data_IF_252865700507
#
_entry.id   IF_252865700507
#
_cell.length_a   1.000
_cell.length_b   1.000
_cell.length_c   1.000
_cell.angle_alpha   90.00
_cell.angle_beta   90.00
_cell.angle_gamma   90.00
#
_symmetry.space_group_name_H-M   'P 1'
#
loop_
_entity.id
_entity.type
_entity.pdbx_description
1 polymer ?
#
# COMPACT_ATOMS: atom_id res chain seq x y z
N UNK A 1 7.16 16.11 -13.30
CA UNK A 1 5.70 15.76 -13.70
C UNK A 1 5.22 14.70 -12.45
N UNK A 2 4.44 14.40 -11.84
CA UNK A 2 4.02 12.71 -11.33
C UNK A 2 2.49 12.44 -11.40
N UNK A 3 2.42 11.31 -11.47
CA UNK A 3 1.33 10.65 -11.55
C UNK A 3 0.86 9.71 -10.42
N UNK A 4 -0.34 10.28 -9.64
CA UNK A 4 -0.56 9.27 -8.42
C UNK A 4 -1.85 8.58 -8.39
N UNK A 5 -2.10 7.54 -7.78
CA UNK A 5 -3.16 6.77 -7.47
C UNK A 5 -3.45 6.24 -6.51
N UNK A 6 -4.79 6.33 -5.65
CA UNK A 6 -5.35 5.95 -4.25
C UNK A 6 -6.83 5.69 -4.77
N UNK A 7 -7.21 5.26 -3.68
CA UNK A 7 -8.87 4.58 -3.29
C UNK A 7 -9.31 3.14 -3.86
N UNK A 8 -8.12 2.45 -4.35
CA UNK A 8 -8.24 0.86 -4.77
C UNK A 8 -7.43 0.68 -5.62
N UNK A 9 -6.72 -0.54 -5.88
CA UNK A 9 -5.88 -1.47 -6.57
C UNK A 9 -5.77 -1.05 -7.77
N UNK A 10 -4.59 -0.42 -8.25
CA UNK A 10 -4.18 -0.19 -9.26
C UNK A 10 -3.98 -1.13 -10.47
N UNK A 11 -5.00 -1.48 -11.26
CA UNK A 11 -4.29 -2.42 -12.30
C UNK A 11 -3.36 -2.60 -13.19
N UNK A 12 -2.58 -3.39 -12.79
CA UNK A 12 -1.20 -3.60 -13.55
C UNK A 12 -0.94 -2.53 -15.27
N UNK A 13 -2.02 -3.41 -15.87
CA UNK A 13 -2.63 -2.96 -17.51
C UNK A 13 -2.61 -1.55 -16.97
N UNK A 14 -3.28 -1.10 -16.52
CA UNK A 14 -3.22 0.49 -16.54
C UNK A 14 -2.06 0.97 -15.76
N UNK A 15 -1.39 0.54 -14.78
CA UNK A 15 -0.22 1.04 -14.24
C UNK A 15 0.95 1.02 -15.73
N UNK A 16 1.09 0.04 -16.76
CA UNK A 16 1.89 0.09 -17.65
C UNK A 16 1.67 0.65 -18.90
N UNK A 17 0.10 1.18 -19.15
CA UNK A 17 -0.20 2.05 -20.28
C UNK A 17 0.31 3.51 -19.86
N UNK A 18 -0.26 3.80 -18.34
CA UNK A 18 0.09 5.05 -17.79
C UNK A 18 1.83 5.78 -17.99
N UNK A 19 2.82 4.41 -18.07
CA UNK A 19 3.74 4.73 -18.65
C UNK A 19 4.31 5.04 -19.69
N UNK A 20 3.49 4.09 -20.12
CA UNK A 20 3.72 4.52 -21.95
C UNK A 20 3.51 5.78 -22.68
N UNK A 21 2.32 6.13 -22.11
CA UNK A 21 1.83 7.49 -22.55
C UNK A 21 2.15 8.44 -22.29
N UNK A 22 2.35 8.70 -20.83
CA UNK A 22 2.96 10.04 -20.04
C UNK A 22 4.19 9.99 -19.68
N UNK A 23 5.12 8.63 -19.85
CA UNK A 23 6.58 8.52 -19.85
C UNK A 23 6.86 8.46 -18.33
N UNK A 24 6.05 8.20 -17.49
CA UNK A 24 6.41 8.49 -16.15
C UNK A 24 5.65 7.59 -15.43
N UNK A 25 6.04 6.43 -14.52
CA UNK A 25 5.64 5.67 -13.58
C UNK A 25 4.22 6.49 -12.34
N UNK A 26 3.46 5.94 -12.63
CA UNK A 26 2.40 6.66 -11.71
C UNK A 26 3.22 5.74 -10.12
N UNK A 27 2.91 7.04 -9.35
CA UNK A 27 2.97 6.43 -7.80
C UNK A 27 1.52 5.49 -6.77
N UNK A 28 1.43 4.67 -6.61
CA UNK A 28 0.24 4.36 -6.18
C UNK A 28 0.37 4.65 -4.30
N UNK A 29 -0.67 5.40 -3.62
CA UNK A 29 -0.60 5.42 -2.27
C UNK A 29 -1.69 4.30 -1.81
N UNK A 30 -1.63 3.73 -0.71
CA UNK A 30 -2.63 2.87 -0.02
C UNK A 30 -2.69 3.25 1.35
N UNK A 31 -4.09 3.43 1.61
CA UNK A 31 -4.41 4.04 3.13
C UNK A 31 -6.41 3.90 2.98
N UNK A 32 -6.73 4.58 4.09
CA UNK A 32 -8.44 5.09 4.36
C UNK A 32 -8.36 6.08 4.55
N UNK A 33 -9.65 6.30 4.82
CA UNK A 33 -9.96 7.24 5.52
C UNK A 33 -9.76 7.03 7.27
N UNK A 34 -9.83 5.85 7.52
CA UNK A 34 -9.38 5.75 9.36
C UNK A 34 -7.98 5.65 9.33
N UNK A 35 -7.28 5.21 8.25
CA UNK A 35 -5.83 4.91 8.76
C UNK A 35 -4.54 6.12 8.11
N UNK A 36 -5.29 6.71 7.64
CA UNK A 36 -4.67 8.31 6.53
C UNK A 36 -3.75 7.38 5.49
N UNK A 37 -2.45 7.44 4.94
CA UNK A 37 -1.74 6.63 4.68
C UNK A 37 -1.11 5.63 5.11
N UNK A 38 -0.91 4.58 4.65
CA UNK A 38 -0.56 3.49 4.76
C UNK A 38 0.64 3.36 4.65
N UNK A 39 1.29 3.04 3.00
CA UNK A 39 2.28 2.53 2.17
C UNK A 39 2.11 3.18 0.95
N UNK A 40 3.11 3.40 -0.09
CA UNK A 40 2.97 3.70 -1.49
C UNK A 40 4.14 2.37 -1.99
N UNK A 41 3.99 2.55 -2.97
CA UNK A 41 5.04 2.13 -3.78
C UNK A 41 4.88 2.89 -5.67
N UNK A 42 5.78 2.64 -6.48
CA UNK A 42 6.15 3.20 -7.71
C UNK A 42 5.77 1.95 -8.80
N UNK A 43 5.19 2.54 -9.93
CA UNK A 43 5.06 1.53 -10.75
C UNK A 43 6.31 0.52 -11.70
N UNK A 44 7.52 1.09 -11.53
CA UNK A 44 8.53 0.86 -12.17
C UNK A 44 8.98 -0.56 -12.63
N UNK A 45 8.60 -1.74 -11.81
CA UNK A 45 8.37 -3.15 -12.45
C UNK A 45 7.03 -3.28 -12.27
N UNK A 46 7.01 -5.09 -12.92
CA UNK A 46 5.66 -5.51 -12.70
C UNK A 46 5.54 -6.24 -11.04
N UNK A 47 4.23 -5.77 -10.34
CA UNK A 47 3.92 -5.86 -8.93
C UNK A 47 5.21 -5.32 -8.42
N UNK A 48 5.59 -4.39 -7.89
CA UNK A 48 6.23 -3.81 -6.93
C UNK A 48 5.75 -3.91 -5.60
N UNK A 49 6.23 -4.06 -4.96
CA UNK A 49 5.97 -4.47 -3.21
C UNK A 49 5.59 -2.75 -2.79
N UNK A 50 4.73 -3.22 -1.68
CA UNK A 50 4.44 -1.82 -0.80
C UNK A 50 5.82 -0.82 -0.07
N UNK A 51 6.30 0.21 0.11
CA UNK A 51 6.90 0.74 0.92
C UNK A 51 5.98 1.07 1.86
N UNK A 52 6.19 1.06 3.32
CA UNK A 52 5.54 1.94 4.43
C UNK A 52 5.52 3.26 4.04
N UNK A 53 4.60 4.44 4.84
CA UNK A 53 5.07 5.96 4.65
C UNK A 53 6.15 5.67 6.01
N UNK A 54 7.02 7.19 5.97
CA UNK A 54 7.94 7.21 7.38
C UNK A 54 6.72 7.38 8.44
N UNK A 55 7.23 6.81 9.55
CA UNK A 55 6.39 7.17 10.91
C UNK A 55 5.33 5.85 10.59
N UNK A 56 5.08 4.98 9.84
CA UNK A 56 4.04 4.02 9.96
C UNK A 56 4.50 2.74 10.15
N UNK A 57 4.27 2.36 11.49
CA UNK A 57 4.68 0.85 11.74
C UNK A 57 4.13 0.19 11.20
N UNK A 58 4.42 -1.62 10.85
CA UNK A 58 3.38 -2.29 10.12
C UNK A 58 3.47 -3.73 10.83
N UNK A 59 2.79 -4.94 11.11
CA UNK A 59 3.15 -6.02 11.36
C UNK A 59 1.72 -6.87 10.76
N UNK A 60 2.29 -7.86 10.63
CA UNK A 60 1.14 -9.16 10.77
C UNK A 60 0.31 -9.90 11.65
N UNK A 61 -1.25 -10.01 12.22
CA UNK A 61 -2.15 -9.97 12.82
C UNK A 61 -3.08 -11.04 12.68
N UNK A 62 -3.07 -11.99 12.95
CA UNK A 62 -3.57 -12.99 12.07
C UNK A 62 -3.93 -13.15 10.67
N UNK A 63 -2.89 -13.03 10.11
CA UNK A 63 -2.13 -12.58 8.61
C UNK A 63 -2.51 -11.24 7.85
N UNK A 64 -4.06 -10.85 8.24
CA UNK A 64 -3.80 -9.59 8.19
C UNK A 64 -2.84 -8.24 8.58
N UNK A 65 -2.71 -7.33 7.86
CA UNK A 65 -2.12 -6.10 7.93
C UNK A 65 -2.39 -5.63 9.10
N UNK A 66 -1.79 -4.81 9.99
CA UNK A 66 -1.63 -4.28 11.27
C UNK A 66 -0.76 -3.08 11.57
N UNK A 67 -1.47 -1.30 11.49
CA UNK A 67 -0.55 -0.54 11.11
C UNK A 67 -0.80 0.10 12.41
N UNK A 68 0.36 0.91 12.63
CA UNK A 68 0.37 2.18 14.13
C UNK A 68 0.71 3.48 13.45
N UNK A 69 0.45 4.52 13.67
CA UNK A 69 0.82 5.75 13.06
C UNK A 69 0.12 7.05 13.57
N UNK A 70 0.95 7.72 13.75
CA UNK A 70 0.07 9.01 14.44
C UNK A 70 -1.12 10.00 13.73
N UNK A 71 -1.37 8.91 12.69
CA UNK A 71 -2.66 9.21 11.67
C UNK A 71 -4.02 8.77 12.55
N UNK A 72 -3.81 7.92 13.52
CA UNK A 72 -4.86 7.19 13.77
C UNK A 72 -5.09 7.76 15.15
N UNK A 73 -6.32 7.79 15.37
CA UNK A 73 -7.17 8.41 16.79
C UNK A 73 -6.52 7.61 18.50
N UNK A 74 -5.50 6.95 18.14
CA UNK A 74 -4.98 6.21 19.06
C UNK A 74 -4.01 5.60 18.82
N UNK A 75 -3.10 5.22 19.84
CA UNK A 75 -1.26 4.52 20.16
C UNK A 75 -1.94 3.61 19.64
N UNK A 76 -3.05 2.85 19.58
CA UNK A 76 -2.75 1.25 19.73
C UNK A 76 -2.51 0.65 17.90
N UNK A 77 -2.58 -0.66 17.97
CA UNK A 77 -2.49 -1.46 16.73
C UNK A 77 -4.11 -1.22 16.11
N UNK A 78 -3.96 -0.63 14.52
CA UNK A 78 -5.33 -1.03 13.70
C UNK A 78 -5.10 -2.07 12.93
N UNK A 79 -5.66 -3.07 13.02
CA UNK A 79 -5.94 -3.89 12.10
C UNK A 79 -7.25 -3.90 11.23
N UNK A 80 -6.52 -4.28 10.13
CA UNK A 80 -7.11 -3.66 8.50
C UNK A 80 -7.82 -5.31 8.00
N UNK A 81 -8.89 -5.51 7.20
CA UNK A 81 -9.14 -6.74 6.45
C UNK A 81 -8.36 -7.36 5.82
N UNK A 82 -7.32 -6.52 4.92
CA UNK A 82 -6.16 -6.74 4.15
C UNK A 82 -4.83 -8.15 4.62
N UNK A 83 -4.97 -8.79 3.36
CA UNK A 83 -3.90 -9.96 3.84
C UNK A 83 -2.67 -9.00 3.18
N UNK A 84 -1.70 -9.85 4.34
CA UNK A 84 -0.21 -9.23 3.61
C UNK A 84 0.81 -10.83 3.47
N UNK A 85 1.83 -10.47 3.01
CA UNK A 85 2.91 -11.21 2.93
C UNK A 85 4.23 -10.32 3.11
N UNK A 86 4.92 -10.36 4.59
CA UNK A 86 6.24 -9.98 4.30
C UNK A 86 7.43 -10.37 4.00
N UNK A 87 7.89 -9.44 3.04
CA UNK A 87 9.07 -9.40 2.36
C UNK A 87 10.49 -8.73 3.57
N UNK A 88 11.94 -9.47 3.13
CA UNK A 88 12.96 -9.37 4.21
C UNK A 88 14.00 -8.53 4.38
N UNK A 89 13.34 -6.95 3.81
CA UNK A 89 13.17 -5.36 3.37
C UNK A 89 13.08 -4.66 4.02
N UNK A 90 11.56 -5.12 4.90
CA UNK A 90 10.35 -4.61 5.50
C UNK A 90 9.19 -3.85 4.36
N UNK A 91 9.35 -3.92 3.45
CA UNK A 91 8.17 -3.97 2.54
C UNK A 91 7.05 -5.42 2.59
N UNK A 92 5.80 -4.96 2.09
CA UNK A 92 5.24 -6.08 1.98
C UNK A 92 4.39 -6.64 0.60
N UNK A 93 3.65 -7.05 0.52
CA UNK A 93 2.59 -7.60 -0.68
C UNK A 93 1.14 -8.11 0.03
N UNK A 94 0.37 -7.10 -0.50
CA UNK A 94 -0.74 -7.34 -0.63
C UNK A 94 -1.75 -8.82 -0.84
N UNK A 95 -2.32 -9.00 -0.03
CA UNK A 95 -2.69 -10.88 -0.89
C UNK A 95 -4.02 -10.84 -0.85
N UNK A 96 -4.93 -9.26 -1.50
CA UNK A 96 -6.16 -9.73 -1.42
C UNK A 96 -6.50 -9.38 0.36
N UNK A 97 -8.17 -9.74 0.54
CA UNK A 97 -9.00 -9.07 1.44
C UNK A 97 -9.51 -10.67 2.09
N UNK A 98 -9.59 -10.40 3.58
CA UNK A 98 -9.86 -11.46 4.18
C UNK A 98 -11.20 -11.23 4.96
N UNK A 99 -11.70 -10.88 3.78
CA UNK A 99 -13.63 -10.65 4.54
C UNK A 99 -14.59 -10.84 2.94
N UNK A 100 -13.17 -11.29 1.55
CA UNK A 100 -13.74 -12.12 0.34
C UNK A 100 -13.69 -13.10 0.22
#
# INVERSE_FOLDING_TARGET
RAVFSSGGPLPEEAARQVRQWLGVAPTEVYGSSETGGIAWRRWETDMPPWQPLPGVQWRIDDGCLAVASAHLDSSDWWRTQDRVEALADGRFRLLGRADR
#
